data_IF_867616647329
#
_entry.id   IF_867616647329
#
_cell.length_a   1.000
_cell.length_b   1.000
_cell.length_c   1.000
_cell.angle_alpha   90.00
_cell.angle_beta   90.00
_cell.angle_gamma   90.00
#
_symmetry.space_group_name_H-M   'P 1'
#
loop_
_entity.id
_entity.type
_entity.pdbx_description
1 polymer ?
#
# COMPACT_ATOMS: atom_id res chain seq x y z
N UNK A 1 38.60 15.80 2.96
CA UNK A 1 38.27 15.61 3.60
C UNK A 1 36.58 15.31 3.53
N UNK A 2 35.88 15.95 2.90
CA UNK A 2 34.46 15.97 2.50
C UNK A 2 34.11 14.90 2.25
N UNK A 3 34.61 13.60 1.28
CA UNK A 3 34.32 12.47 0.86
C UNK A 3 34.32 11.17 1.84
N UNK A 4 35.36 11.56 2.58
CA UNK A 4 35.00 10.13 3.93
C UNK A 4 33.58 10.66 4.91
N UNK A 5 33.60 11.94 5.22
CA UNK A 5 32.14 12.23 5.64
C UNK A 5 30.85 11.34 5.04
N UNK A 6 31.07 11.82 3.74
CA UNK A 6 29.69 11.25 3.02
C UNK A 6 29.66 9.74 3.13
N UNK A 7 30.80 8.74 3.22
CA UNK A 7 30.45 7.51 2.88
C UNK A 7 30.30 7.18 4.29
N UNK A 8 31.08 7.83 5.09
CA UNK A 8 30.60 7.35 6.97
C UNK A 8 28.75 7.39 6.76
N UNK A 9 28.29 8.05 6.90
CA UNK A 9 26.98 8.82 6.84
C UNK A 9 26.07 7.95 6.01
N UNK A 10 26.53 7.33 4.63
CA UNK A 10 25.77 6.38 3.81
C UNK A 10 25.83 5.01 4.72
N UNK A 11 27.13 4.73 5.32
CA UNK A 11 27.24 3.51 5.96
C UNK A 11 26.37 3.35 7.20
N UNK A 12 26.72 4.41 8.14
CA UNK A 12 25.56 4.98 8.89
C UNK A 12 24.02 4.56 9.08
N UNK A 13 23.60 4.77 7.75
CA UNK A 13 22.44 4.88 7.33
C UNK A 13 21.74 3.01 6.54
N UNK A 14 22.69 2.62 6.22
CA UNK A 14 22.55 1.71 5.69
C UNK A 14 22.33 0.55 6.33
N UNK A 15 23.45 0.82 7.84
CA UNK A 15 23.48 -0.27 9.19
C UNK A 15 22.31 0.26 9.81
N UNK A 16 21.76 1.04 10.55
CA UNK A 16 20.30 1.31 10.23
C UNK A 16 19.24 0.95 9.88
N UNK A 17 19.05 1.05 8.83
CA UNK A 17 18.47 0.28 7.88
C UNK A 17 17.90 -1.67 8.03
N UNK A 18 19.24 -2.01 7.61
CA UNK A 18 19.38 -3.38 7.89
C UNK A 18 18.86 -3.92 9.62
N UNK A 19 19.14 -3.09 10.27
CA UNK A 19 19.10 -3.13 11.85
C UNK A 19 17.48 -3.07 12.06
N UNK A 20 17.04 -2.67 11.58
CA UNK A 20 15.13 -2.04 11.44
C UNK A 20 14.48 -3.27 11.09
N UNK A 21 15.13 -3.95 9.62
CA UNK A 21 14.65 -5.18 8.85
C UNK A 21 14.91 -6.10 9.47
N UNK A 22 15.98 -7.13 10.30
CA UNK A 22 16.27 -7.67 11.12
C UNK A 22 15.25 -7.43 12.32
N UNK A 23 14.97 -6.33 13.05
CA UNK A 23 14.20 -6.27 14.39
C UNK A 23 13.17 -6.45 13.68
N UNK A 24 12.49 -6.13 12.46
CA UNK A 24 10.99 -5.92 11.98
C UNK A 24 10.19 -4.81 12.45
N UNK A 25 11.49 -3.75 12.51
CA UNK A 25 10.99 -2.42 12.73
C UNK A 25 10.24 -1.50 11.36
N UNK A 26 9.34 -0.57 11.32
CA UNK A 26 9.48 0.38 10.35
C UNK A 26 10.37 1.11 9.86
N UNK A 27 10.51 1.46 8.77
CA UNK A 27 11.86 1.65 7.93
C UNK A 27 11.46 3.92 7.64
N UNK A 28 12.12 4.29 7.61
CA UNK A 28 12.53 5.92 7.46
C UNK A 28 11.17 6.04 6.18
N UNK A 29 11.24 4.77 5.12
CA UNK A 29 10.61 5.20 4.11
C UNK A 29 9.11 4.90 4.10
N UNK A 30 8.94 4.01 5.30
CA UNK A 30 7.50 3.88 5.31
C UNK A 30 6.68 5.02 5.97
N UNK A 31 7.79 5.74 7.26
CA UNK A 31 7.38 7.14 7.45
C UNK A 31 7.14 8.20 6.73
N UNK A 32 7.74 8.42 5.65
CA UNK A 32 7.60 8.97 4.29
C UNK A 32 6.20 8.66 3.61
N UNK A 33 6.28 7.23 3.28
CA UNK A 33 5.05 7.27 2.80
C UNK A 33 4.12 7.31 3.85
N UNK A 34 3.86 7.09 4.89
CA UNK A 34 2.95 7.46 5.95
C UNK A 34 2.20 8.86 5.82
N UNK A 35 2.82 9.79 5.89
CA UNK A 35 2.90 11.19 5.85
C UNK A 35 2.32 11.53 4.68
N UNK A 36 2.99 11.23 3.35
CA UNK A 36 2.29 11.49 1.83
C UNK A 36 0.47 10.79 1.70
N UNK A 37 0.80 9.34 2.04
CA UNK A 37 -0.71 8.58 2.17
C UNK A 37 -1.72 9.49 2.24
N UNK A 38 -1.59 10.19 3.82
CA UNK A 38 -2.53 10.72 4.47
C UNK A 38 -2.51 12.36 4.65
N UNK A 39 -1.35 12.62 4.02
CA UNK A 39 -1.38 13.99 3.19
C UNK A 39 -1.32 15.39 4.65
N UNK A 40 -0.84 14.46 5.39
CA UNK A 40 -0.51 14.80 7.27
C UNK A 40 0.91 15.32 7.40
N UNK A 41 1.14 16.49 8.04
CA UNK A 41 2.22 16.83 9.01
C UNK A 41 2.82 15.71 9.85
N UNK A 42 4.44 16.18 10.06
CA UNK A 42 5.10 15.44 11.23
C UNK A 42 4.58 15.70 12.51
N UNK A 43 4.40 16.60 13.26
CA UNK A 43 3.92 16.46 14.73
C UNK A 43 2.18 16.34 14.35
N UNK A 44 1.39 16.57 13.75
CA UNK A 44 0.15 16.34 13.50
C UNK A 44 -0.13 14.93 13.62
N UNK A 45 0.79 14.15 12.53
CA UNK A 45 1.07 12.07 12.73
C UNK A 45 1.10 11.97 14.16
N UNK A 46 2.84 12.60 14.38
CA UNK A 46 3.10 12.19 15.65
C UNK A 46 1.94 12.04 16.74
N UNK A 47 0.40 13.20 17.28
CA UNK A 47 -0.36 13.75 17.50
C UNK A 47 -1.07 12.74 17.43
N UNK A 48 -1.42 12.32 16.39
CA UNK A 48 -2.75 11.40 15.86
C UNK A 48 -2.46 9.99 16.36
N UNK A 49 -0.94 9.40 15.70
CA UNK A 49 -0.83 7.83 16.58
C UNK A 49 -0.55 8.26 17.57
N UNK A 50 -0.66 9.10 18.85
CA UNK A 50 -0.79 9.04 20.18
C UNK A 50 0.67 9.33 20.86
N UNK A 51 1.39 9.52 19.86
CA UNK A 51 2.89 9.66 20.61
C UNK A 51 3.06 11.29 20.68
N UNK A 52 4.59 11.41 21.38
CA UNK A 52 4.64 12.75 21.82
C UNK A 52 5.14 13.27 20.11
N UNK A 53 4.67 14.75 20.27
CA UNK A 53 4.61 15.62 18.81
C UNK A 53 5.68 15.81 18.32
N UNK A 54 7.04 15.29 18.82
CA UNK A 54 8.34 15.94 18.06
C UNK A 54 8.83 14.03 17.19
N UNK A 55 7.80 13.14 17.84
CA UNK A 55 8.60 11.56 17.67
C UNK A 55 9.00 11.03 16.24
N UNK A 56 7.81 11.31 15.42
CA UNK A 56 7.89 11.02 14.14
C UNK A 56 9.19 11.54 13.53
N UNK A 57 9.03 13.17 13.61
CA UNK A 57 10.64 14.18 13.08
C UNK A 57 11.69 13.28 13.60
N UNK A 58 11.78 12.67 15.15
CA UNK A 58 12.94 12.20 15.84
C UNK A 58 13.32 10.56 14.58
N UNK A 59 12.64 10.02 14.49
CA UNK A 59 12.02 8.52 13.79
C UNK A 59 13.06 8.98 12.25
N UNK A 60 12.87 10.21 11.80
CA UNK A 60 13.15 10.35 10.49
C UNK A 60 14.74 10.82 10.40
N UNK A 61 15.05 11.58 11.62
CA UNK A 61 16.33 12.07 11.91
C UNK A 61 17.35 10.98 12.78
N UNK A 62 16.69 9.44 12.16
CA UNK A 62 17.09 8.20 12.49
C UNK A 62 17.28 7.51 13.67
N UNK A 63 16.18 7.99 14.42
CA UNK A 63 16.11 7.44 16.11
C UNK A 63 15.13 6.12 16.05
N UNK A 64 15.53 5.19 16.11
CA UNK A 64 15.14 3.82 15.99
C UNK A 64 13.66 4.01 16.82
N UNK A 65 12.15 3.41 16.14
CA UNK A 65 11.27 3.19 16.87
C UNK A 65 10.96 1.77 17.69
N UNK A 66 10.54 1.97 18.85
CA UNK A 66 10.30 0.75 19.65
C UNK A 66 9.33 -0.55 18.35
N UNK A 67 9.34 -1.76 19.14
CA UNK A 67 8.49 -2.26 18.03
C UNK A 67 6.81 -1.77 18.38
N UNK A 68 6.61 -1.38 19.35
CA UNK A 68 5.09 -1.17 19.86
C UNK A 68 4.54 0.08 18.86
N UNK A 69 5.66 1.07 18.63
CA UNK A 69 5.42 2.11 17.76
C UNK A 69 5.70 1.70 16.14
N UNK A 70 6.16 1.02 16.11
CA UNK A 70 6.73 0.07 14.32
C UNK A 70 5.29 -0.07 14.01
N UNK A 71 4.69 -1.67 15.24
CA UNK A 71 2.97 -1.48 15.19
C UNK A 71 2.39 -0.78 14.76
N UNK A 72 2.04 0.28 15.50
CA UNK A 72 0.97 1.23 15.34
C UNK A 72 1.48 2.02 14.14
N UNK A 73 2.83 2.60 13.85
CA UNK A 73 2.69 3.34 12.06
C UNK A 73 2.39 2.12 11.26
N UNK A 74 2.85 0.90 11.47
CA UNK A 74 2.01 -0.35 10.14
C UNK A 74 1.09 -0.48 10.32
N UNK A 75 -0.16 -0.59 11.37
CA UNK A 75 -1.71 -0.73 11.12
C UNK A 75 -1.93 0.60 10.39
N UNK A 76 -1.59 1.84 10.68
CA UNK A 76 -1.40 3.27 10.02
C UNK A 76 -1.61 2.93 8.21
N UNK A 77 -0.21 2.42 8.04
CA UNK A 77 0.20 2.21 6.72
C UNK A 77 -0.56 1.43 6.14
N UNK A 78 -1.16 0.46 6.60
CA UNK A 78 -1.73 -0.87 5.62
C UNK A 78 -3.34 -0.53 6.30
N UNK A 79 -3.83 -0.20 6.99
CA UNK A 79 -5.56 0.42 7.27
C UNK A 79 -5.88 1.84 7.50
N UNK A 80 -6.58 2.35 6.19
CA UNK A 80 -7.46 3.65 6.24
C UNK A 80 -8.21 3.67 7.24
N UNK A 81 -9.07 2.48 7.41
CA UNK A 81 -10.16 2.14 8.98
C UNK A 81 -9.44 2.63 10.09
N UNK A 82 -8.21 2.22 10.50
CA UNK A 82 -7.23 2.36 11.36
C UNK A 82 -7.01 3.74 11.35
N UNK A 83 -6.58 4.72 10.81
CA UNK A 83 -6.43 5.50 10.70
C UNK A 83 -7.64 7.03 10.55
N UNK A 84 -8.36 6.45 10.03
CA UNK A 84 -9.66 6.78 10.59
C UNK A 84 -10.00 7.27 12.22
N UNK A 85 -9.88 6.00 12.38
CA UNK A 85 -10.11 5.92 14.37
C UNK A 85 -9.02 7.27 14.81
N UNK A 86 -7.66 6.70 14.35
CA UNK A 86 -6.49 7.45 15.07
C UNK A 86 -6.55 9.14 14.88
N UNK A 87 -7.67 9.80 13.45
CA UNK A 87 -7.89 11.13 13.22
C UNK A 87 -8.94 11.39 14.61
N UNK A 88 -10.31 10.23 14.69
CA UNK A 88 -11.07 10.79 15.41
C UNK A 88 -10.95 10.92 16.87
N UNK A 89 -10.14 9.99 17.28
CA UNK A 89 -9.69 9.58 18.88
C UNK A 89 -8.87 10.70 19.40
N UNK A 90 -8.18 11.99 18.11
CA UNK A 90 -7.24 12.88 18.56
C UNK A 90 -7.65 13.93 17.89
N UNK A 91 -9.12 14.01 16.86
CA UNK A 91 -9.49 15.32 16.65
C UNK A 91 -9.20 16.22 17.00
N UNK A 92 -9.49 16.72 18.14
CA UNK A 92 -9.44 17.77 19.16
C UNK A 92 -8.13 18.56 20.01
N UNK A 93 -7.11 17.65 19.48
CA UNK A 93 -5.17 17.78 19.65
C UNK A 93 -4.51 17.94 18.31
N UNK A 94 -5.11 18.52 17.36
CA UNK A 94 -4.65 18.87 16.11
C UNK A 94 -5.51 19.71 15.33
N UNK A 95 -4.66 20.16 14.33
CA UNK A 95 -5.27 21.75 13.84
C UNK A 95 -6.61 21.12 13.12
N UNK A 96 -7.48 22.06 13.01
CA UNK A 96 -8.64 21.42 12.01
C UNK A 96 -8.51 21.63 10.85
N UNK A 97 -7.58 22.26 9.90
CA UNK A 97 -6.84 22.14 8.54
C UNK A 97 -6.26 20.73 8.67
N UNK A 98 -5.46 20.15 9.37
CA UNK A 98 -4.80 19.10 8.79
C UNK A 98 -5.79 17.86 8.98
N UNK A 99 -6.62 17.75 10.40
CA UNK A 99 -7.63 16.96 10.23
C UNK A 99 -8.32 16.79 9.47
N UNK A 100 -8.92 18.02 8.93
CA UNK A 100 -9.82 18.05 7.43
C UNK A 100 -9.21 17.15 6.02
N UNK A 101 -7.85 17.25 5.92
CA UNK A 101 -6.81 17.20 5.20
C UNK A 101 -6.92 15.46 4.97
N UNK A 102 -6.31 15.47 6.21
CA UNK A 102 -6.27 14.16 6.22
C UNK A 102 -7.00 12.79 6.33
N UNK A 103 -8.81 13.66 6.90
CA UNK A 103 -10.02 12.60 6.57
C UNK A 103 -10.63 12.48 5.08
N UNK A 104 -10.09 13.55 4.20
CA UNK A 104 -10.53 13.62 2.94
C UNK A 104 -9.67 12.52 2.11
N UNK A 105 -8.09 12.23 2.59
CA UNK A 105 -7.39 10.91 1.97
C UNK A 105 -7.59 10.02 2.63
N UNK A 106 -8.42 9.67 3.32
CA UNK A 106 -8.93 8.13 4.23
C UNK A 106 -10.03 8.15 3.54
N UNK A 107 -11.04 8.91 3.19
CA UNK A 107 -12.43 8.89 2.72
C UNK A 107 -11.77 8.38 1.04
N UNK A 108 -10.32 8.86 0.44
CA UNK A 108 -9.99 8.69 -0.72
C UNK A 108 -9.64 7.33 -0.31
N UNK A 109 -8.63 6.69 0.07
CA UNK A 109 -8.23 5.53 0.47
C UNK A 109 -8.94 4.10 0.65
N UNK A 110 -10.17 4.72 1.48
CA UNK A 110 -10.87 3.42 1.84
C UNK A 110 -12.27 3.21 0.14
N UNK A 111 -12.32 3.86 -0.19
CA UNK A 111 -12.83 3.28 -1.92
C UNK A 111 -12.20 2.55 -2.54
N UNK A 112 -10.38 2.53 -2.25
CA UNK A 112 -9.97 1.03 -2.91
C UNK A 112 -10.47 0.14 -2.26
N UNK A 113 -10.66 -0.15 -1.33
CA UNK A 113 -11.48 -1.74 -0.44
C UNK A 113 -12.83 -1.83 -0.76
N UNK A 114 -13.49 -1.42 -2.15
CA UNK A 114 -14.45 -1.64 -2.72
C UNK A 114 -14.72 -3.09 -3.11
N UNK A 115 -13.71 -3.50 -3.95
CA UNK A 115 -13.38 -4.82 -3.94
C UNK A 115 -13.23 -5.81 -3.39
N UNK A 116 -13.33 -6.92 -3.17
CA UNK A 116 -13.04 -8.31 -2.44
C UNK A 116 -11.83 -8.06 -2.23
N UNK A 117 -11.34 -8.77 -0.90
CA UNK A 117 -9.80 -8.89 -0.14
C UNK A 117 -9.08 -9.98 -1.32
N UNK A 118 -9.60 -11.10 -1.84
CA UNK A 118 -9.28 -11.90 -2.97
C UNK A 118 -8.81 -11.17 -4.11
N UNK A 119 -9.33 -10.24 -4.29
CA UNK A 119 -9.30 -9.54 -5.91
C UNK A 119 -8.12 -8.47 -5.40
N UNK A 120 -7.92 -7.61 -4.04
CA UNK A 120 -6.88 -6.98 -3.99
C UNK A 120 -5.57 -7.57 -3.50
N UNK A 121 -5.76 -9.16 -3.44
CA UNK A 121 -4.77 -10.12 -3.04
C UNK A 121 -4.18 -10.45 -4.55
N UNK A 122 -5.31 -11.10 -5.55
CA UNK A 122 -4.71 -10.69 -6.45
C UNK A 122 -4.06 -9.64 -7.43
N UNK A 123 -4.40 -8.63 -6.90
CA UNK A 123 -3.82 -7.27 -8.12
C UNK A 123 -2.10 -6.88 -7.16
N UNK A 124 -2.15 -7.24 -5.82
CA UNK A 124 -1.16 -7.01 -4.83
C UNK A 124 0.09 -8.11 -5.83
N UNK A 125 -0.08 -9.25 -5.88
CA UNK A 125 0.40 -9.96 -6.33
C UNK A 125 1.21 -9.81 -7.62
N UNK A 126 0.10 -9.78 -8.48
CA UNK A 126 0.57 -9.14 -9.75
C UNK A 126 1.74 -7.66 -9.85
N UNK A 127 1.09 -7.17 -8.72
CA UNK A 127 2.55 -6.15 -8.84
C UNK A 127 3.78 -6.09 -8.12
N UNK A 128 3.71 -7.44 -7.55
CA UNK A 128 5.16 -7.88 -7.24
C UNK A 128 5.50 -9.11 -7.89
N UNK A 129 5.57 -9.26 -8.74
CA UNK A 129 5.92 -9.97 -10.31
C UNK A 129 6.08 -9.11 -11.25
N UNK A 130 5.34 -8.27 -11.34
CA UNK A 130 5.57 -7.13 -13.33
C UNK A 130 5.86 -5.66 -12.43
N UNK A 131 7.23 -5.02 -12.78
CA UNK A 131 7.61 -3.83 -12.54
C UNK A 131 6.63 -2.98 -13.07
N UNK A 132 5.75 -3.00 -14.29
CA UNK A 132 4.93 -2.31 -15.28
C UNK A 132 4.00 -2.63 -15.53
N UNK A 133 2.81 -1.93 -14.99
CA UNK A 133 1.10 -2.32 -15.29
C UNK A 133 0.50 -1.26 -15.17
N UNK A 134 0.11 -1.68 -16.15
CA UNK A 134 -0.78 -0.61 -16.74
C UNK A 134 -2.74 -0.59 -16.29
N UNK A 135 -3.38 0.14 -16.70
CA UNK A 135 -4.65 -0.03 -16.41
C UNK A 135 -4.74 -1.04 -17.39
N UNK A 136 -5.11 -1.16 -18.28
CA UNK A 136 -5.20 -1.70 -19.23
C UNK A 136 -5.03 -3.45 -19.13
N UNK A 137 -3.57 -3.39 -18.84
CA UNK A 137 -2.99 -4.67 -18.83
C UNK A 137 -3.71 -5.40 -17.40
N UNK A 138 -3.66 -4.45 -16.48
CA UNK A 138 -4.39 -5.14 -15.16
C UNK A 138 -5.84 -5.62 -15.34
N UNK A 139 -6.79 -5.00 -16.21
CA UNK A 139 -7.84 -5.76 -16.41
C UNK A 139 -7.74 -6.73 -17.63
N UNK A 140 -6.76 -6.97 -18.39
CA UNK A 140 -6.56 -8.48 -19.03
C UNK A 140 -5.74 -9.31 -18.26
N UNK A 141 -5.07 -8.89 -17.80
CA UNK A 141 -4.31 -10.61 -16.35
C UNK A 141 -5.63 -10.95 -15.71
N UNK A 142 -6.59 -9.95 -15.11
CA UNK A 142 -7.30 -10.49 -14.02
C UNK A 142 -8.45 -11.26 -14.93
N UNK A 143 -8.49 -10.89 -16.15
CA UNK A 143 -9.95 -12.05 -16.72
C UNK A 143 -9.36 -12.99 -17.16
N UNK A 144 -8.20 -13.22 -17.64
CA UNK A 144 -7.07 -14.48 -18.09
C UNK A 144 -7.34 -15.13 -16.45
N UNK A 145 -6.90 -14.90 -15.29
CA UNK A 145 -6.28 -15.35 -14.08
C UNK A 145 -7.49 -16.01 -14.01
N UNK A 146 -8.85 -15.32 -13.79
CA UNK A 146 -10.53 -15.78 -13.80
C UNK A 146 -10.70 -16.75 -14.41
N UNK A 147 -10.51 -16.71 -16.24
CA UNK A 147 -10.54 -17.41 -16.96
C UNK A 147 -9.63 -19.29 -16.53
N UNK A 148 -8.69 -18.78 -16.03
CA UNK A 148 -7.52 -20.13 -15.86
C UNK A 148 -7.95 -20.90 -14.51
N UNK A 149 -8.88 -20.09 -13.84
CA UNK A 149 -8.90 -20.66 -12.78
C UNK A 149 -10.01 -21.31 -12.69
N UNK A 150 -11.09 -20.94 -13.49
CA UNK A 150 -12.40 -21.97 -14.12
C UNK A 150 -11.88 -23.28 -14.70
N UNK A 151 -10.82 -22.94 -15.80
CA UNK A 151 -10.48 -23.97 -16.35
C UNK A 151 -9.45 -25.08 -15.27
N UNK A 152 -8.80 -24.78 -14.91
CA UNK A 152 -8.01 -25.89 -13.77
C UNK A 152 -8.79 -26.19 -13.00
N UNK A 153 -9.11 -25.19 -11.90
CA UNK A 153 -9.44 -25.47 -10.60
C UNK A 153 -11.29 -25.70 -10.63
N UNK A 154 -11.95 -25.57 -11.78
CA UNK A 154 -13.18 -25.81 -11.25
C UNK A 154 -14.35 -24.38 -10.57
N UNK A 155 -13.12 -23.60 -10.33
CA UNK A 155 -13.76 -22.56 -9.37
C UNK A 155 -13.01 -21.04 -9.66
N UNK A 156 -13.92 -19.52 -9.46
CA UNK A 156 -13.60 -18.79 -9.63
C UNK A 156 -12.31 -18.16 -8.72
N UNK A 157 -12.23 -17.41 -8.99
CA UNK A 157 -10.44 -17.06 -8.56
C UNK A 157 -11.05 -15.89 -7.62
N UNK A 158 -12.13 -14.98 -7.71
CA UNK A 158 -12.48 -13.61 -7.22
C UNK A 158 -13.90 -13.72 -7.38
N UNK A 159 -14.88 -13.08 -6.82
CA UNK A 159 -16.56 -12.48 -6.23
C UNK A 159 -16.93 -11.60 -7.84
N UNK A 160 -16.14 -11.12 -8.11
CA UNK A 160 -16.34 -9.84 -8.88
C UNK A 160 -16.53 -10.14 -10.54
N UNK A 161 -18.11 -9.20 -11.15
CA UNK A 161 -18.33 -9.47 -12.18
C UNK A 161 -17.48 -8.91 -13.20
N UNK A 162 -16.94 -8.62 -14.53
CA UNK A 162 -16.52 -8.33 -15.91
C UNK A 162 -17.62 -7.84 -16.77
N UNK A 163 -17.62 -6.40 -17.56
CA UNK A 163 -18.36 -6.40 -17.82
C UNK A 163 -17.89 -6.40 -19.22
N UNK A 164 -18.61 -6.41 -20.32
CA UNK A 164 -18.61 -6.34 -21.67
C UNK A 164 -18.17 -4.86 -22.01
N UNK A 165 -16.92 -4.28 -22.59
CA UNK A 165 -16.98 -3.01 -23.10
C UNK A 165 -15.99 -2.90 -24.54
N UNK A 166 -15.97 -1.86 -24.99
CA UNK A 166 -15.37 -1.46 -26.01
C UNK A 166 -14.13 -2.13 -26.67
N UNK A 167 -13.33 -1.65 -25.36
CA UNK A 167 -11.87 -2.40 -25.53
C UNK A 167 -11.64 -3.73 -24.67
N UNK A 168 -12.63 -4.18 -24.43
CA UNK A 168 -12.67 -5.59 -24.13
C UNK A 168 -13.42 -6.74 -22.54
N UNK A 169 -13.08 -7.09 -21.81
CA UNK A 169 -13.76 -7.28 -20.42
C UNK A 169 -13.10 -6.23 -19.34
N UNK A 170 -14.34 -5.86 -18.47
CA UNK A 170 -13.68 -4.89 -17.32
C UNK A 170 -14.38 -5.24 -16.13
N UNK A 171 -13.08 -5.26 -15.35
CA UNK A 171 -13.99 -5.51 -13.67
C UNK A 171 -14.13 -3.81 -13.55
N UNK A 172 -15.44 -3.05 -13.57
CA UNK A 172 -15.72 -1.76 -13.23
C UNK A 172 -15.29 -1.00 -12.10
N UNK A 173 -15.61 -1.78 -10.59
CA UNK A 173 -14.71 -1.09 -9.80
C UNK A 173 -13.11 -1.01 -9.22
N UNK A 174 -12.43 -1.98 -9.89
CA UNK A 174 -11.20 -1.64 -10.43
C UNK A 174 -10.62 -0.86 -11.74
N UNK A 175 -11.51 -0.84 -12.35
CA UNK A 175 -11.21 0.11 -13.36
C UNK A 175 -11.46 1.56 -13.16
N UNK A 176 -12.37 1.79 -12.26
CA UNK A 176 -12.29 3.08 -10.84
C UNK A 176 -11.32 3.61 -9.88
N UNK A 177 -10.47 2.19 -9.16
CA UNK A 177 -9.33 2.48 -8.65
C UNK A 177 -8.19 3.12 -9.13
N UNK A 178 -8.17 2.75 -10.91
CA UNK A 178 -6.71 2.61 -11.54
C UNK A 178 -7.15 3.44 -12.46
N UNK A 179 -8.16 4.29 -13.14
CA UNK A 179 -8.97 4.88 -14.22
C UNK A 179 -7.68 6.43 -14.48
N UNK A 180 -7.29 6.84 -13.09
CA UNK A 180 -6.93 8.05 -13.03
C UNK A 180 -5.16 7.67 -13.74
N UNK A 181 -4.57 6.62 -13.97
CA UNK A 181 -3.40 6.51 -14.25
C UNK A 181 -3.19 6.63 -16.11
N UNK A 182 -4.70 6.36 -16.50
CA UNK A 182 -4.83 6.36 -18.14
C UNK A 182 -4.09 5.07 -19.22
N UNK A 183 -2.86 5.57 -19.56
CA UNK A 183 -2.13 4.77 -20.19
C UNK A 183 -0.88 4.43 -19.66
N UNK A 184 -0.77 5.38 -18.48
CA UNK A 184 0.63 5.00 -17.80
C UNK A 184 0.81 3.79 -17.10
N UNK A 185 1.80 3.68 -16.36
CA UNK A 185 2.15 2.32 -15.36
C UNK A 185 1.19 2.99 -13.92
N UNK A 186 0.83 1.77 -13.42
CA UNK A 186 0.27 1.98 -11.95
C UNK A 186 1.43 2.10 -10.67
N UNK A 187 1.75 3.52 -10.78
CA UNK A 187 2.35 3.61 -9.79
C UNK A 187 2.20 5.02 -8.87
N UNK A 188 2.16 4.48 -7.49
CA UNK A 188 1.21 4.83 -6.43
C UNK A 188 1.70 4.06 -5.26
N UNK A 189 2.55 4.97 -4.36
CA UNK A 189 2.97 4.07 -2.78
C UNK A 189 1.44 4.17 -2.21
N UNK A 190 0.72 4.13 -2.38
CA UNK A 190 -0.65 4.00 -1.51
C UNK A 190 -1.00 2.18 -1.89
N UNK A 191 -0.51 1.74 -2.86
CA UNK A 191 -1.21 0.38 -3.15
C UNK A 191 -0.20 -0.42 -1.97
N UNK A 192 1.02 0.26 -1.36
CA UNK A 192 1.95 -0.46 -0.15
C UNK A 192 0.38 -1.35 0.46
N UNK A 193 -0.73 -0.74 0.95
CA UNK A 193 -1.85 -1.41 1.77
C UNK A 193 -2.52 -2.46 1.10
N UNK A 194 -2.23 -2.55 0.06
CA UNK A 194 -2.52 -4.21 -0.68
C UNK A 194 -1.43 -5.37 -0.26
N UNK A 195 -0.79 -5.04 -0.23
CA UNK A 195 0.29 -6.05 0.64
C UNK A 195 0.15 -7.21 1.40
N UNK A 196 -0.76 -6.45 2.10
CA UNK A 196 -1.05 -7.99 3.39
C UNK A 196 -2.38 -8.88 2.88
N UNK A 197 -3.23 -8.06 1.97
CA UNK A 197 -4.00 -9.00 0.95
C UNK A 197 -3.13 -10.39 0.50
N UNK A 198 -2.34 -10.64 0.15
CA UNK A 198 -1.62 -11.66 -0.73
C UNK A 198 -1.93 -13.30 0.55
N UNK A 199 -2.38 -12.87 1.41
CA UNK A 199 -2.53 -13.81 2.61
C UNK A 199 -4.03 -14.66 2.21
N UNK A 200 -4.72 -14.08 1.60
CA UNK A 200 -6.12 -14.88 1.19
C UNK A 200 -5.70 -15.31 -0.21
N UNK A 201 -4.70 -15.16 -0.73
CA UNK A 201 -3.92 -16.08 -1.81
C UNK A 201 -3.64 -17.92 -1.36
N UNK A 202 -4.47 -18.62 -1.78
CA UNK A 202 -3.23 -20.33 -1.63
C UNK A 202 -2.24 -20.50 -2.49
N UNK A 203 -1.66 -21.38 -2.44
CA UNK A 203 -0.77 -21.98 -3.77
C UNK A 203 -0.83 -21.96 -4.92
N UNK A 204 -2.20 -22.70 -4.94
CA UNK A 204 -2.89 -22.56 -6.70
C UNK A 204 -3.43 -21.53 -6.97
N UNK A 205 -3.65 -20.52 -6.01
CA UNK A 205 -4.13 -19.21 -6.58
C UNK A 205 -2.92 -18.64 -7.20
N UNK A 206 -1.78 -17.91 -6.53
CA UNK A 206 -0.48 -18.09 -6.95
C UNK A 206 0.11 -18.89 -8.07
N UNK A 207 0.01 -20.23 -8.39
CA UNK A 207 0.54 -20.99 -9.44
C UNK A 207 -0.46 -20.23 -10.71
N UNK A 208 -1.71 -20.42 -10.66
CA UNK A 208 -2.88 -19.72 -11.72
C UNK A 208 -2.32 -18.65 -12.29
N UNK A 209 -2.03 -17.53 -10.86
CA UNK A 209 -1.42 -15.74 -11.03
C UNK A 209 0.38 -16.02 -12.37
N UNK A 210 0.92 -16.67 -11.65
CA UNK A 210 2.01 -16.78 -12.45
C UNK A 210 1.89 -17.71 -13.23
N UNK A 211 1.17 -18.45 -14.26
CA UNK A 211 1.22 -19.12 -15.42
C UNK A 211 0.59 -18.33 -16.24
N UNK A 212 -0.33 -16.61 -15.77
CA UNK A 212 -0.66 -15.82 -16.28
C UNK A 212 0.46 -14.60 -16.58
N UNK A 213 0.79 -14.48 -15.85
CA UNK A 213 1.89 -13.09 -15.45
C UNK A 213 3.05 -13.65 -16.15
N UNK A 214 3.35 -15.37 -16.46
CA UNK A 214 4.99 -15.63 -17.52
C UNK A 214 4.71 -15.56 -18.58
N UNK A 215 2.85 -15.25 -19.22
CA UNK A 215 2.65 -15.49 -20.74
C UNK A 215 2.57 -13.95 -21.29
N UNK A 216 2.62 -12.98 -20.41
CA UNK A 216 2.14 -11.58 -20.78
C UNK A 216 3.78 -10.87 -20.93
#
# INVERSE_FOLDING_TARGET
MWWIHGIIDLNVHEIDEQYRKLKGLVSIEDIHTLLELYNIGKAPLSIVLGFGEITITRYLLGQVPSKEYSNIIRNALSSPVYMEQKLLENKDRVALAAFKKSMNRVSELKNMFIISNKMIGVISYIFEKLDEVTPLMLQKLLYYIQGLSFVLNGREMFEENCEAWVHGPVYKDVYNIFKKFGFNVIDDPKFIMFEGYKKYLDDEDKYIIDLVVNTF
#
